data_IF_830340930938
#
_entry.id   IF_830340930938
#
_cell.length_a   1.000
_cell.length_b   1.000
_cell.length_c   1.000
_cell.angle_alpha   90.00
_cell.angle_beta   90.00
_cell.angle_gamma   90.00
#
_symmetry.space_group_name_H-M   'P 1'
#
loop_
_entity.id
_entity.type
_entity.pdbx_description
1 polymer ?
#
# COMPACT_ATOMS: atom_id res chain seq x y z
N UNK A 1 11.16 -5.56 -17.49
CA UNK A 1 9.75 -5.72 -16.71
C UNK A 1 9.56 -7.32 -16.44
N UNK A 2 9.03 -7.55 -15.53
CA UNK A 2 9.15 -8.82 -14.84
C UNK A 2 7.77 -8.65 -14.20
N UNK A 3 7.48 -9.92 -13.52
CA UNK A 3 6.31 -9.87 -12.58
C UNK A 3 6.48 -9.26 -11.39
N UNK A 4 5.93 -8.77 -10.82
CA UNK A 4 5.41 -7.89 -9.54
C UNK A 4 6.02 -6.35 -9.83
N UNK A 5 7.04 -6.19 -10.54
CA UNK A 5 8.10 -5.03 -11.05
C UNK A 5 6.56 -3.39 -10.94
N UNK A 6 7.03 -2.68 -10.05
CA UNK A 6 6.76 -0.92 -10.12
C UNK A 6 6.94 -0.61 -11.09
N UNK A 7 5.82 -0.02 -12.07
CA UNK A 7 5.45 0.70 -13.36
C UNK A 7 4.81 2.04 -13.25
N UNK A 8 5.50 3.29 -13.53
CA UNK A 8 4.83 4.20 -13.87
C UNK A 8 4.07 4.02 -15.04
N UNK A 9 2.66 4.30 -15.41
CA UNK A 9 1.45 3.74 -16.37
C UNK A 9 1.32 5.15 -17.29
N UNK A 10 2.15 5.57 -18.56
CA UNK A 10 1.96 6.63 -19.14
C UNK A 10 0.36 6.81 -19.56
N UNK A 11 0.06 6.16 -20.08
CA UNK A 11 -1.47 5.81 -20.22
C UNK A 11 -2.62 6.90 -19.57
N UNK A 12 -2.37 6.62 -17.69
CA UNK A 12 -3.40 7.61 -16.83
C UNK A 12 -2.48 8.14 -15.83
N UNK A 13 -0.82 8.19 -16.08
CA UNK A 13 -0.15 9.33 -15.55
C UNK A 13 0.15 8.49 -14.21
N UNK A 14 -0.40 7.32 -13.76
CA UNK A 14 -0.22 6.64 -12.26
C UNK A 14 0.74 5.70 -12.81
N UNK A 15 0.42 4.56 -11.20
CA UNK A 15 1.61 3.70 -10.99
C UNK A 15 0.96 2.41 -10.67
N UNK A 16 1.63 2.05 -10.75
CA UNK A 16 0.97 -0.43 -10.67
C UNK A 16 1.93 -1.21 -10.34
N UNK A 17 1.44 -2.05 -10.21
CA UNK A 17 2.16 -3.36 -9.89
C UNK A 17 1.88 -4.26 -11.51
N UNK A 18 3.22 -5.25 -11.80
CA UNK A 18 2.96 -5.94 -13.01
C UNK A 18 2.58 -6.87 -12.32
N UNK A 19 1.47 -7.79 -12.73
CA UNK A 19 0.87 -8.67 -12.33
C UNK A 19 1.04 -10.51 -13.60
N UNK A 20 1.91 -9.84 -14.79
CA UNK A 20 1.81 -11.30 -15.59
C UNK A 20 2.13 -9.98 -16.89
N UNK A 21 3.59 -10.85 -17.21
CA UNK A 21 3.81 -10.63 -18.90
C UNK A 21 3.95 -11.29 -19.56
N UNK A 22 2.57 -11.44 -20.81
CA UNK A 22 2.13 -12.46 -22.21
C UNK A 22 3.37 -12.67 -23.33
N UNK A 23 3.51 -13.48 -23.85
CA UNK A 23 4.53 -13.75 -24.72
C UNK A 23 4.38 -12.44 -25.75
N UNK A 24 3.26 -11.66 -25.62
CA UNK A 24 3.15 -10.81 -26.71
C UNK A 24 3.79 -9.51 -26.39
N UNK A 25 4.76 -9.36 -25.09
CA UNK A 25 4.91 -7.97 -24.56
C UNK A 25 3.77 -7.45 -23.74
N UNK A 26 2.83 -7.58 -23.77
CA UNK A 26 1.50 -7.01 -23.03
C UNK A 26 1.61 -6.93 -22.04
N UNK A 27 1.85 -6.22 -20.65
CA UNK A 27 1.81 -6.53 -19.65
C UNK A 27 0.49 -6.27 -19.27
N UNK A 28 -0.22 -7.15 -18.00
CA UNK A 28 -1.27 -6.84 -17.00
C UNK A 28 -0.66 -6.04 -15.78
N UNK A 29 -1.32 -4.73 -15.26
CA UNK A 29 -0.72 -3.93 -14.23
C UNK A 29 -2.29 -3.69 -13.62
N UNK A 30 -1.51 -4.16 -12.59
CA UNK A 30 -2.64 -3.58 -11.17
C UNK A 30 -2.27 -1.98 -11.02
N UNK A 31 -3.26 -1.10 -11.00
CA UNK A 31 -3.38 0.28 -10.80
C UNK A 31 -3.22 0.07 -9.14
N UNK A 32 -2.40 1.47 -9.15
CA UNK A 32 -2.68 1.73 -7.90
C UNK A 32 -2.89 3.09 -7.51
N UNK A 33 -4.17 3.08 -7.86
CA UNK A 33 -4.43 4.53 -7.58
C UNK A 33 -6.47 4.41 -7.22
N UNK A 34 -6.75 4.94 -5.89
CA UNK A 34 -8.18 5.08 -5.19
C UNK A 34 -9.28 5.47 -6.16
N UNK A 35 -8.91 5.88 -7.30
CA UNK A 35 -9.83 6.73 -8.09
C UNK A 35 -9.83 5.85 -9.30
N UNK A 36 -8.95 4.88 -9.93
CA UNK A 36 -9.00 4.01 -10.51
C UNK A 36 -10.81 3.53 -11.15
N UNK A 37 -11.56 3.60 -12.31
CA UNK A 37 -12.55 2.63 -12.75
C UNK A 37 -12.06 1.37 -12.59
N UNK A 38 -10.77 0.85 -13.24
CA UNK A 38 -10.35 -0.68 -13.31
C UNK A 38 -9.55 -1.05 -12.52
N UNK A 39 -9.65 -2.35 -12.03
CA UNK A 39 -8.72 -2.72 -11.41
C UNK A 39 -7.12 -2.40 -11.88
N UNK A 40 -7.48 -3.38 -13.43
CA UNK A 40 -5.55 -3.23 -13.71
C UNK A 40 -5.84 -3.01 -15.60
N UNK A 41 -5.17 -3.01 -15.88
CA UNK A 41 -4.97 -2.30 -17.21
C UNK A 41 -3.85 -3.36 -18.03
N UNK A 42 -4.25 -3.53 -19.29
CA UNK A 42 -3.65 -4.73 -20.41
C UNK A 42 -2.60 -3.26 -21.43
N UNK A 43 -1.21 -3.15 -20.92
CA UNK A 43 -0.50 -2.28 -21.62
C UNK A 43 0.39 -2.70 -22.07
N UNK A 44 1.47 -2.51 -23.52
CA UNK A 44 2.38 -2.67 -23.86
C UNK A 44 3.41 -2.42 -22.55
N UNK A 45 4.46 -3.73 -22.80
CA UNK A 45 5.73 -2.93 -22.12
C UNK A 45 6.39 -1.93 -22.54
N UNK A 46 6.21 -1.42 -23.71
CA UNK A 46 7.28 -0.19 -24.16
C UNK A 46 5.83 1.21 -23.66
N UNK A 47 4.98 1.04 -23.30
CA UNK A 47 4.71 2.25 -22.79
C UNK A 47 4.17 2.62 -20.85
N UNK A 48 5.42 1.84 -20.52
CA UNK A 48 5.29 1.63 -18.71
C UNK A 48 6.83 1.66 -19.17
N UNK A 49 7.36 2.53 -17.80
CA UNK A 49 8.57 2.57 -17.30
C UNK A 49 8.48 2.09 -15.97
N UNK A 50 9.44 1.48 -16.04
CA UNK A 50 9.97 0.48 -15.07
C UNK A 50 10.84 0.89 -13.24
N UNK A 51 10.36 1.40 -12.41
CA UNK A 51 10.26 1.84 -11.34
C UNK A 51 11.97 1.77 -10.66
N UNK A 52 12.72 2.35 -10.70
CA UNK A 52 14.20 1.66 -10.20
C UNK A 52 14.06 0.94 -8.33
N UNK A 53 14.70 0.08 -8.39
CA UNK A 53 13.92 -0.48 -6.55
C UNK A 53 15.13 -0.33 -6.16
N UNK A 54 15.01 0.25 -4.95
CA UNK A 54 15.71 0.68 -3.84
C UNK A 54 15.72 0.26 -2.51
N UNK A 55 16.84 -0.56 -1.91
CA UNK A 55 17.34 -0.90 -0.48
C UNK A 55 16.57 -0.03 0.60
N UNK A 56 17.08 -0.04 1.55
CA UNK A 56 16.91 0.56 2.85
C UNK A 56 18.47 1.49 3.33
N UNK A 57 19.43 1.86 2.20
CA UNK A 57 20.32 2.50 2.32
C UNK A 57 19.74 3.97 2.07
N UNK A 58 18.67 3.75 0.87
CA UNK A 58 18.67 5.04 0.16
C UNK A 58 16.66 4.82 0.08
N UNK A 59 16.14 4.25 1.59
CA UNK A 59 14.58 4.73 1.60
C UNK A 59 14.67 6.53 2.17
N UNK A 60 14.91 6.76 2.96
CA UNK A 60 15.40 8.48 3.45
C UNK A 60 15.54 9.33 1.93
N UNK A 61 15.94 8.84 0.86
CA UNK A 61 15.69 9.61 -0.51
C UNK A 61 14.54 9.46 -1.01
N UNK A 62 14.16 8.04 -0.96
CA UNK A 62 12.85 8.30 -1.39
C UNK A 62 11.82 8.27 -0.83
N UNK A 63 11.37 8.81 0.46
CA UNK A 63 10.74 9.48 1.14
C UNK A 63 10.37 10.91 1.00
N UNK A 64 11.72 11.67 1.17
CA UNK A 64 12.27 12.80 0.71
C UNK A 64 11.23 12.98 -0.62
N UNK A 65 11.29 12.25 -1.44
CA UNK A 65 10.67 12.42 -3.20
C UNK A 65 9.08 11.81 -2.91
N UNK A 66 8.66 11.54 -2.11
CA UNK A 66 7.39 10.36 -1.82
C UNK A 66 6.32 11.08 -2.71
N UNK A 67 5.83 10.16 -3.69
CA UNK A 67 4.73 10.29 -4.37
C UNK A 67 3.52 9.30 -4.36
N UNK A 68 3.64 8.08 -3.52
CA UNK A 68 2.69 7.51 -3.59
C UNK A 68 3.36 6.44 -2.74
N UNK A 69 2.29 6.17 -1.68
CA UNK A 69 2.20 4.91 -0.58
C UNK A 69 1.13 4.43 -0.58
N UNK A 70 0.96 3.02 -0.52
CA UNK A 70 -0.01 2.30 -0.63
C UNK A 70 0.47 1.21 0.68
N UNK A 71 -1.03 0.88 0.93
CA UNK A 71 -0.87 -0.28 1.97
C UNK A 71 -2.00 -0.95 2.00
N UNK A 72 -2.13 -2.50 1.35
CA UNK A 72 -2.84 -3.52 1.12
C UNK A 72 -2.86 -4.17 2.49
N UNK A 73 -4.38 -4.54 3.07
CA UNK A 73 -4.21 -5.47 4.08
C UNK A 73 -5.79 -6.84 4.17
N UNK A 74 -5.11 -7.68 3.68
CA UNK A 74 -6.71 -8.85 3.43
C UNK A 74 -6.70 -9.76 4.78
N UNK A 75 -7.82 -10.05 5.05
CA UNK A 75 -7.98 -11.24 5.89
C UNK A 75 -8.80 -12.05 5.26
N UNK A 76 -8.27 -13.31 3.99
CA UNK A 76 -8.94 -14.51 3.79
C UNK A 76 -10.36 -13.45 3.00
N UNK A 77 -11.26 -14.66 3.47
CA UNK A 77 -12.47 -14.55 3.41
C UNK A 77 -13.29 -13.77 4.44
N UNK A 78 -12.46 -12.54 5.41
CA UNK A 78 -13.37 -11.89 6.02
C UNK A 78 -12.62 -10.98 5.68
N UNK A 79 -13.82 -10.33 4.25
CA UNK A 79 -13.52 -8.66 3.93
C UNK A 79 -13.08 -7.62 4.43
N UNK A 80 -14.88 -7.40 5.04
CA UNK A 80 -14.41 -6.47 6.04
C UNK A 80 -13.58 -6.27 6.96
N UNK A 81 -12.49 -6.80 7.31
CA UNK A 81 -11.28 -7.32 8.04
C UNK A 81 -10.36 -6.52 7.44
N UNK A 82 -10.86 -6.79 5.74
CA UNK A 82 -9.73 -5.96 5.24
C UNK A 82 -9.33 -4.75 4.79
N UNK A 83 -8.31 -3.87 4.15
CA UNK A 83 -8.54 -2.61 3.91
C UNK A 83 -7.56 -2.17 2.35
N UNK A 84 -7.45 -1.29 1.81
CA UNK A 84 -6.40 -0.65 1.14
C UNK A 84 -6.28 1.15 1.83
N UNK A 85 -5.40 1.50 1.89
CA UNK A 85 -4.84 2.71 2.51
C UNK A 85 -3.71 3.26 1.49
N UNK A 86 -4.06 4.66 0.73
CA UNK A 86 -3.25 5.31 -0.37
C UNK A 86 -2.90 6.67 0.14
N UNK A 87 -1.94 7.01 0.00
CA UNK A 87 -0.97 8.60 0.60
C UNK A 87 -0.46 8.70 -1.01
N UNK A 88 -1.60 9.88 -1.67
CA UNK A 88 -0.51 10.51 -3.07
C UNK A 88 -0.52 11.91 -2.74
N UNK A 89 0.29 12.45 -3.98
CA UNK A 89 0.25 14.23 -4.19
C UNK A 89 -1.32 14.18 -5.15
N UNK A 90 -1.81 15.37 -4.69
CA UNK A 90 -3.00 15.99 -5.33
C UNK A 90 -1.95 16.99 -6.35
N UNK A 91 -3.26 17.70 -7.12
CA UNK A 91 -2.44 18.42 -7.97
C UNK A 91 -2.14 19.70 -7.55
N UNK A 92 -2.23 20.07 -6.41
CA UNK A 92 -1.54 21.01 -5.18
C UNK A 92 -0.09 20.90 -4.82
N UNK A 93 0.33 19.47 -4.90
CA UNK A 93 1.66 18.64 -4.26
C UNK A 93 0.78 18.48 -2.80
N UNK A 94 0.52 18.62 -2.25
CA UNK A 94 0.07 17.72 -0.77
C UNK A 94 -0.23 16.75 -0.84
N UNK A 95 -0.10 15.88 0.11
CA UNK A 95 -0.74 14.24 0.13
C UNK A 95 -1.75 14.26 0.69
N UNK A 96 -2.98 13.55 -0.42
CA UNK A 96 -4.10 13.29 0.41
C UNK A 96 -4.14 12.04 0.73
N UNK A 97 -4.52 11.57 2.10
CA UNK A 97 -4.85 10.42 2.51
C UNK A 97 -6.18 9.74 2.23
N UNK A 98 -5.99 8.75 1.44
CA UNK A 98 -7.38 7.53 1.32
C UNK A 98 -7.86 6.56 1.65
N UNK A 99 -9.36 5.78 1.64
CA UNK A 99 -9.21 4.44 2.67
C UNK A 99 -10.19 3.96 1.93
N UNK A 100 -10.19 2.54 1.80
CA UNK A 100 -11.37 1.83 1.56
C UNK A 100 -11.22 0.17 2.29
N UNK A 101 -12.25 -0.26 3.07
CA UNK A 101 -12.68 -1.14 3.94
C UNK A 101 -13.68 -2.13 2.84
N UNK A 102 -13.11 -3.61 3.14
CA UNK A 102 -13.64 -4.75 2.44
C UNK A 102 -13.68 -4.30 0.79
N UNK A 103 -14.59 -4.28 0.98
CA UNK A 103 -15.39 -4.09 -0.93
C UNK A 103 -15.82 -3.07 -0.99
N UNK A 104 -15.97 -1.86 -0.35
CA UNK A 104 -16.11 0.13 -0.90
C UNK A 104 -15.07 0.03 -0.92
N UNK A 105 -15.49 1.39 -2.05
CA UNK A 105 -15.15 2.22 -2.41
C UNK A 105 -14.06 3.24 -2.02
N UNK A 106 -12.66 3.53 -2.42
CA UNK A 106 -12.10 4.10 -1.61
C UNK A 106 -12.54 5.43 -1.36
N UNK A 107 -12.44 6.22 -0.10
CA UNK A 107 -13.08 7.33 -0.09
C UNK A 107 -11.42 8.16 0.65
N UNK A 108 -11.43 9.76 0.43
CA UNK A 108 -10.97 10.80 0.68
C UNK A 108 -11.13 10.55 2.36
N UNK A 109 -9.87 10.62 2.96
CA UNK A 109 -10.20 10.73 4.79
C UNK A 109 -10.02 12.57 4.75
N UNK A 110 -8.64 13.09 4.65
CA UNK A 110 -7.78 13.96 4.89
C UNK A 110 -7.14 14.38 3.86
N UNK A 111 -6.56 15.62 3.52
CA UNK A 111 -5.61 15.98 3.23
C UNK A 111 -4.40 16.54 4.38
N UNK A 112 -3.02 16.40 4.30
CA UNK A 112 -2.31 15.88 5.42
C UNK A 112 -1.62 17.40 5.51
N UNK A 113 -1.70 17.71 6.50
CA UNK A 113 -0.92 19.26 6.88
C UNK A 113 0.70 19.01 7.35
N UNK A 114 1.26 19.60 7.12
CA UNK A 114 3.03 19.35 7.41
C UNK A 114 3.22 18.57 8.33
N UNK A 115 2.88 18.85 9.75
CA UNK A 115 3.14 18.01 11.20
C UNK A 115 2.78 16.48 10.80
N UNK A 116 1.47 16.46 10.16
CA UNK A 116 0.76 14.62 9.73
C UNK A 116 1.58 14.33 8.79
N UNK A 117 1.92 15.21 7.07
CA UNK A 117 2.88 14.73 6.60
C UNK A 117 4.43 13.98 6.82
N UNK A 118 5.21 14.64 8.33
CA UNK A 118 5.97 14.43 9.12
C UNK A 118 6.15 13.65 9.55
N UNK A 119 4.74 13.35 10.47
CA UNK A 119 4.52 11.94 11.35
C UNK A 119 4.18 10.64 10.57
N UNK A 120 4.10 10.87 9.60
CA UNK A 120 3.85 9.56 8.18
C UNK A 120 5.36 9.56 7.81
N UNK A 121 5.95 10.36 7.02
CA UNK A 121 7.59 10.30 6.63
C UNK A 121 8.00 9.73 7.73
N UNK A 122 8.33 9.91 8.95
CA UNK A 122 9.61 9.33 10.09
C UNK A 122 8.60 7.80 10.67
N UNK A 123 7.67 7.67 9.93
CA UNK A 123 6.71 6.46 10.61
C UNK A 123 7.50 5.33 9.34
N UNK A 124 7.23 6.14 8.10
CA UNK A 124 7.59 5.03 7.01
C UNK A 124 8.96 4.90 7.59
N UNK A 125 9.80 5.87 7.08
CA UNK A 125 11.40 5.67 7.53
C UNK A 125 11.68 4.47 8.64
N UNK A 126 10.78 4.19 9.82
CA UNK A 126 10.77 2.99 10.21
C UNK A 126 10.68 1.66 9.97
N UNK A 127 9.94 1.75 8.82
CA UNK A 127 9.93 0.52 7.97
C UNK A 127 11.23 -0.19 7.59
N UNK A 128 10.73 -1.75 7.57
CA UNK A 128 12.30 -2.73 7.55
C UNK A 128 11.46 -3.22 6.16
N UNK A 129 11.46 -3.37 5.09
CA UNK A 129 11.15 -3.88 4.10
C UNK A 129 12.02 -4.67 3.19
N UNK A 130 12.24 -6.25 2.98
CA UNK A 130 13.11 -6.60 2.03
C UNK A 130 13.10 -6.09 0.52
N UNK A 131 14.22 -6.47 -0.01
CA UNK A 131 14.29 -6.11 -0.99
C UNK A 131 13.38 -6.31 -2.54
N UNK A 132 13.10 -5.23 -3.15
CA UNK A 132 11.58 -5.53 -4.38
C UNK A 132 11.92 -7.33 -4.96
N UNK A 133 12.96 -8.06 -5.42
CA UNK A 133 13.04 -9.08 -5.84
C UNK A 133 12.47 -10.28 -5.05
N UNK A 134 11.45 -10.60 -5.19
CA UNK A 134 10.17 -11.68 -4.45
C UNK A 134 9.54 -11.46 -4.01
N UNK A 135 8.95 -10.35 -3.31
CA UNK A 135 7.39 -10.38 -2.74
C UNK A 135 8.24 -10.68 -1.26
N UNK A 136 9.13 -10.37 -0.52
CA UNK A 136 9.20 -10.04 1.04
C UNK A 136 9.91 -12.09 1.66
N UNK A 137 9.90 -12.33 2.13
CA UNK A 137 9.99 -13.69 2.66
C UNK A 137 8.75 -14.06 3.04
N UNK A 138 8.01 -15.03 1.85
CA UNK A 138 7.15 -15.56 2.12
C UNK A 138 8.09 -16.42 3.03
N UNK A 139 7.26 -16.66 4.25
CA UNK A 139 7.59 -17.47 5.13
C UNK A 139 7.80 -19.16 4.56
N UNK A 140 8.64 -19.71 4.35
CA UNK A 140 8.57 -21.12 3.51
C UNK A 140 7.75 -21.71 4.06
N UNK A 141 6.87 -22.52 3.74
CA UNK A 141 5.78 -23.64 4.16
C UNK A 141 4.29 -22.67 5.28
N UNK A 142 4.41 -21.55 4.92
CA UNK A 142 3.00 -21.04 5.29
C UNK A 142 1.84 -21.29 4.07
N UNK A 143 1.03 -22.43 4.81
CA UNK A 143 -0.25 -22.77 3.58
C UNK A 143 -1.27 -21.20 3.73
N UNK A 144 -1.81 -21.46 2.63
CA UNK A 144 -2.65 -20.15 2.22
C UNK A 144 -3.89 -20.94 2.38
N UNK A 145 -4.27 -20.23 3.67
CA UNK A 145 -5.29 -20.29 4.48
C UNK A 145 -6.54 -19.30 4.22
N UNK A 146 -7.79 -19.79 3.88
CA UNK A 146 -8.69 -19.14 3.79
C UNK A 146 -9.20 -18.06 4.85
N UNK A 147 -8.66 -18.39 5.92
CA UNK A 147 -8.53 -17.28 7.26
C UNK A 147 -6.93 -16.26 7.64
N UNK A 148 -6.22 -16.76 6.42
CA UNK A 148 -5.23 -16.00 6.45
C UNK A 148 -5.01 -14.48 6.36
N UNK A 149 -4.18 -13.73 7.39
CA UNK A 149 -3.82 -12.63 7.06
C UNK A 149 -2.41 -12.39 6.03
N UNK A 150 -3.27 -11.11 4.91
CA UNK A 150 -1.83 -10.86 4.10
C UNK A 150 -1.69 -9.22 4.20
N UNK A 151 -0.32 -9.15 3.62
CA UNK A 151 -0.32 -7.32 3.56
C UNK A 151 0.93 -7.35 2.21
N UNK A 152 0.56 -6.14 2.03
CA UNK A 152 1.20 -5.25 0.57
C UNK A 152 1.62 -4.39 0.68
N UNK A 153 2.30 -3.54 0.63
CA UNK A 153 3.20 -2.26 0.65
C UNK A 153 3.99 -1.79 -0.23
N UNK A 154 3.23 -0.75 -1.05
CA UNK A 154 4.55 0.18 -1.72
C UNK A 154 4.89 1.41 -1.80
N UNK A 155 5.94 1.80 -1.86
CA UNK A 155 6.20 3.01 -1.49
C UNK A 155 6.74 3.65 -3.19
N UNK A 156 6.87 4.94 -3.73
CA UNK A 156 7.19 5.29 -4.71
C UNK A 156 7.50 7.16 -4.93
N UNK A 157 8.65 7.34 -5.26
CA UNK A 157 9.11 8.67 -5.49
C UNK A 157 10.36 8.93 -6.28
N UNK A 158 10.27 9.95 -6.62
CA UNK A 158 11.73 10.24 -6.88
C UNK A 158 12.22 8.93 -8.07
N UNK A 159 11.37 8.68 -9.28
CA UNK A 159 11.71 7.26 -10.14
C UNK A 159 11.80 6.04 -9.43
N UNK A 160 12.09 6.16 -7.77
CA UNK A 160 12.79 5.17 -7.32
C UNK A 160 11.43 4.38 -6.27
N UNK A 161 11.66 2.80 -5.96
CA UNK A 161 10.50 2.39 -5.54
C UNK A 161 10.70 1.25 -4.43
N UNK A 162 10.25 1.10 -3.22
CA UNK A 162 9.99 0.02 -1.96
C UNK A 162 9.12 -0.61 -2.40
N UNK A 163 9.19 -1.93 -1.90
CA UNK A 163 7.99 -2.67 -1.91
C UNK A 163 8.49 -3.69 -0.81
N UNK A 164 6.82 -4.22 -0.31
CA UNK A 164 7.07 -5.69 0.42
C UNK A 164 5.79 -6.20 0.44
N UNK A 165 5.34 -8.07 0.66
CA UNK A 165 4.28 -7.90 0.99
C UNK A 165 4.61 -9.70 2.09
N UNK A 166 3.70 -9.68 2.60
CA UNK A 166 3.68 -11.27 3.64
C UNK A 166 2.55 -11.45 3.89
N UNK A 167 2.70 -12.68 4.53
CA UNK A 167 1.47 -13.59 5.63
C UNK A 167 1.63 -13.68 6.60
N UNK A 168 1.11 -13.85 7.51
CA UNK A 168 1.08 -14.10 8.66
C UNK A 168 2.11 -13.55 9.94
N UNK A 169 2.81 -12.91 9.04
CA UNK A 169 3.76 -11.89 10.16
C UNK A 169 4.08 -10.58 9.74
N UNK A 170 4.43 -9.66 10.32
CA UNK A 170 3.98 -8.40 9.98
C UNK A 170 5.49 -7.50 9.30
N UNK A 171 5.97 -6.89 8.69
CA UNK A 171 7.34 -6.48 8.50
C UNK A 171 7.53 -5.55 9.40
N UNK A 172 8.82 -5.79 10.04
CA UNK A 172 9.59 -4.42 11.12
C UNK A 172 8.81 -3.00 11.07
N UNK A 173 8.17 -2.58 11.77
CA UNK A 173 7.95 -1.11 11.76
C UNK A 173 6.51 -0.87 11.42
N UNK A 174 5.76 -1.85 10.77
CA UNK A 174 3.94 -1.96 10.31
C UNK A 174 3.51 -1.38 11.81
N UNK A 175 3.57 -2.42 13.22
CA UNK A 175 2.74 -1.68 14.15
C UNK A 175 3.08 0.04 14.27
N UNK A 176 3.87 0.14 14.08
CA UNK A 176 4.33 2.01 14.65
C UNK A 176 3.70 2.82 13.70
N UNK A 177 3.81 2.32 12.52
CA UNK A 177 3.11 3.22 11.26
C UNK A 177 1.27 2.91 11.10
N UNK A 178 0.81 1.93 11.82
CA UNK A 178 -0.43 2.03 11.80
C UNK A 178 -1.20 2.48 12.86
N UNK A 179 0.32 2.96 13.81
CA UNK A 179 -0.32 3.75 15.21
C UNK A 179 -0.72 4.94 14.55
N UNK A 180 0.62 5.80 13.96
CA UNK A 180 0.58 7.15 13.25
C UNK A 180 -0.60 6.94 12.32
N UNK A 181 -1.07 5.93 11.47
CA UNK A 181 -2.05 6.25 11.06
C UNK A 181 -3.33 5.98 11.34
N UNK A 182 -3.56 5.62 12.70
CA UNK A 182 -4.84 5.67 13.13
C UNK A 182 -4.62 7.43 13.81
N UNK A 183 -3.76 7.57 13.99
CA UNK A 183 -3.58 9.42 14.69
C UNK A 183 -4.09 10.05 13.50
N UNK A 184 -3.91 9.52 12.21
CA UNK A 184 -4.29 10.38 11.21
C UNK A 184 -5.65 10.06 11.02
N UNK A 185 -6.45 9.46 11.65
CA UNK A 185 -7.72 9.72 11.26
C UNK A 185 -8.19 8.04 10.63
N UNK A 186 -7.22 6.98 10.38
CA UNK A 186 -7.53 6.08 9.55
C UNK A 186 -8.32 4.99 10.30
N UNK A 187 -9.53 4.49 9.76
CA UNK A 187 -9.98 3.80 10.87
C UNK A 187 -9.98 2.08 10.59
N UNK A 188 -8.83 1.94 11.46
CA UNK A 188 -7.88 0.90 11.91
C UNK A 188 -7.29 0.36 13.07
N UNK A 189 -7.43 -0.31 13.04
CA UNK A 189 -6.55 -1.22 14.85
C UNK A 189 -6.19 -2.35 14.84
N UNK A 190 -5.07 -2.50 15.40
CA UNK A 190 -4.65 -3.72 15.34
C UNK A 190 -4.77 -4.83 16.57
N UNK A 191 -4.98 -5.75 15.50
CA UNK A 191 -5.94 -7.14 16.39
C UNK A 191 -4.38 -7.47 17.11
N UNK A 192 -4.36 -7.79 18.16
CA UNK A 192 -3.13 -8.68 19.32
C UNK A 192 -3.57 -10.35 19.08
N UNK A 193 -2.53 -10.30 18.79
CA UNK A 193 -1.61 -11.80 18.59
C UNK A 193 -1.43 -11.89 16.89
N UNK A 194 -1.03 -12.82 16.23
CA UNK A 194 -0.31 -13.01 14.81
C UNK A 194 -1.18 -12.30 13.62
N UNK A 195 -1.91 -11.78 13.74
CA UNK A 195 -3.17 -11.50 13.00
C UNK A 195 -2.89 -9.85 12.29
N UNK A 196 -2.50 -9.07 12.69
CA UNK A 196 -2.01 -7.79 12.05
C UNK A 196 -3.00 -6.98 12.44
N UNK A 197 -3.30 -5.91 11.51
CA UNK A 197 -3.95 -4.50 11.70
C UNK A 197 -5.15 -5.29 10.78
N UNK A 198 -6.35 -4.49 11.47
CA UNK A 198 -7.97 -4.67 11.12
C UNK A 198 -8.64 -3.36 10.36
N UNK A 199 -9.61 -2.99 9.15
CA UNK A 199 -10.36 -2.27 9.44
C UNK A 199 -11.77 -2.23 10.64
N UNK A 200 -12.21 -0.79 11.12
CA UNK A 200 -12.68 -0.84 12.01
C UNK A 200 -14.27 -0.23 11.61
N UNK A 201 -15.45 -0.59 11.49
CA UNK A 201 -16.86 -0.35 10.61
C UNK A 201 -16.79 1.42 11.96
N UNK A 202 -16.54 2.31 10.77
CA UNK A 202 -16.56 3.39 11.20
C UNK A 202 -18.28 4.00 11.78
N UNK A 203 -18.97 3.37 11.19
CA UNK A 203 -20.28 3.43 12.01
C UNK A 203 -20.61 3.25 13.40
N UNK A 204 -19.91 1.92 13.78
CA UNK A 204 -19.91 1.64 15.66
C UNK A 204 -18.72 2.12 16.40
N UNK A 205 -17.97 3.58 15.72
CA UNK A 205 -16.91 4.06 16.13
C UNK A 205 -17.94 5.47 17.12
N UNK A 206 -18.86 5.89 16.27
CA UNK A 206 -19.90 7.21 16.68
C UNK A 206 -20.81 6.68 18.03
N UNK A 207 -21.01 5.64 17.77
CA UNK A 207 -21.66 4.92 19.17
C UNK A 207 -20.95 4.64 20.11
N UNK A 208 -19.37 4.81 20.18
CA UNK A 208 -18.89 4.47 22.48
C UNK A 208 -18.30 5.32 22.19
N UNK A 209 -18.79 6.78 21.83
CA UNK A 209 -18.33 8.22 22.30
C UNK A 209 -19.79 8.96 22.96
N UNK A 210 -21.01 8.24 22.06
CA UNK A 210 -22.07 8.51 22.91
C UNK A 210 -22.90 8.28 24.55
N UNK A 211 -21.49 7.31 24.89
CA UNK A 211 -22.40 6.46 26.26
C UNK A 211 -21.64 6.82 27.41
#
# INVERSE_FOLDING_TARGET
MQRDSLVHVAATGGYGSVFEVDDKGVCEVGLIDPCADDYSLRVPAHALIEIESVGRDQLDELLDALALFHLGVRHGIRTAKSFELFVGKNEETALELWFSSGIAAPKRLAELDEPSEQALLAALAGLDLDPWLHGGRSAAGQDVSLEGWSWSLELIGGGKGSSGFGRGVAPAGLAALCVTLTELGVPIRWEGGATGPVAVDSERAETATRR
#
